data_IF_112451301972
#
_entry.id   IF_112451301972
#
_cell.length_a   1.000
_cell.length_b   1.000
_cell.length_c   1.000
_cell.angle_alpha   90.00
_cell.angle_beta   90.00
_cell.angle_gamma   90.00
#
_symmetry.space_group_name_H-M   'P 1'
#
loop_
_entity.id
_entity.type
_entity.pdbx_description
1 polymer ?
#
# COMPACT_ATOMS: atom_id res chain seq x y z
N UNK A 1 0.42 27.14 -15.64
CA UNK A 1 1.28 26.18 -15.74
C UNK A 1 1.07 24.97 -16.29
N UNK A 2 1.72 24.45 -17.41
CA UNK A 2 1.58 23.83 -18.36
C UNK A 2 1.44 22.06 -17.47
N UNK A 3 1.18 21.04 -18.00
CA UNK A 3 1.09 19.71 -17.35
C UNK A 3 2.53 18.90 -16.66
N UNK A 4 3.42 19.42 -17.54
CA UNK A 4 4.84 18.91 -16.47
C UNK A 4 4.92 19.93 -15.51
N UNK A 5 5.32 20.98 -15.22
CA UNK A 5 4.95 22.06 -14.48
C UNK A 5 3.89 21.40 -12.90
N UNK A 6 2.70 20.92 -13.36
CA UNK A 6 1.71 20.71 -12.15
C UNK A 6 2.27 19.37 -11.51
N UNK A 7 2.79 18.93 -12.78
CA UNK A 7 3.15 16.81 -12.12
C UNK A 7 4.48 17.38 -11.61
N UNK A 8 5.23 17.77 -11.47
CA UNK A 8 6.79 18.03 -11.15
C UNK A 8 5.69 18.58 -9.37
N UNK A 9 5.13 19.53 -9.32
CA UNK A 9 4.73 20.01 -7.81
C UNK A 9 4.20 18.73 -7.43
N UNK A 10 3.33 18.17 -7.93
CA UNK A 10 2.69 16.73 -7.35
C UNK A 10 3.88 16.20 -7.05
N UNK A 11 4.46 15.50 -7.82
CA UNK A 11 5.40 14.86 -7.19
C UNK A 11 6.67 15.03 -5.82
N UNK A 12 7.09 16.50 -5.99
CA UNK A 12 7.17 17.33 -4.98
C UNK A 12 6.85 16.77 -3.57
N UNK A 13 5.11 17.13 -3.75
CA UNK A 13 4.39 17.47 -2.32
C UNK A 13 3.84 16.03 -2.37
N UNK A 14 3.82 15.28 -2.92
CA UNK A 14 2.98 13.75 -2.83
C UNK A 14 3.96 12.43 -3.05
N UNK A 15 5.35 12.64 -3.47
CA UNK A 15 5.89 11.64 -4.33
C UNK A 15 6.85 10.46 -2.94
N UNK A 16 7.03 10.99 -1.58
CA UNK A 16 7.25 10.51 -0.97
C UNK A 16 6.10 9.74 0.25
N UNK A 17 4.75 10.01 -0.17
CA UNK A 17 3.80 9.70 0.24
C UNK A 17 3.13 8.26 -0.58
N UNK A 18 3.35 8.60 -2.02
CA UNK A 18 3.26 7.52 -2.94
C UNK A 18 3.79 6.42 -2.63
N UNK A 19 5.22 6.83 -2.72
CA UNK A 19 6.58 5.88 -2.11
C UNK A 19 6.10 5.04 -1.14
N UNK A 20 5.61 5.66 -0.33
CA UNK A 20 5.57 4.98 1.16
C UNK A 20 4.57 4.38 1.49
N UNK A 21 3.13 4.38 0.46
CA UNK A 21 2.29 3.96 0.06
C UNK A 21 2.48 2.27 -0.49
N UNK A 22 3.18 2.73 -1.56
CA UNK A 22 3.88 1.46 -2.28
C UNK A 22 4.39 0.20 -1.17
N UNK A 23 5.38 1.11 -0.69
CA UNK A 23 6.08 -0.03 0.37
C UNK A 23 4.92 -0.95 1.03
N UNK A 24 4.01 -0.15 1.62
CA UNK A 24 3.25 -0.55 2.22
C UNK A 24 2.46 -1.70 1.69
N UNK A 25 2.18 -1.34 0.50
CA UNK A 25 0.70 -2.59 -0.33
C UNK A 25 1.90 -3.24 -1.31
N UNK A 26 3.20 -3.11 -1.41
CA UNK A 26 3.97 -3.94 -2.17
C UNK A 26 4.67 -5.37 -1.20
N UNK A 27 5.07 -4.59 -0.35
CA UNK A 27 6.06 -5.49 0.67
C UNK A 27 7.68 -4.92 0.41
N UNK A 28 7.95 -4.68 -0.66
CA UNK A 28 9.50 -4.51 -0.99
C UNK A 28 9.97 -2.76 -1.16
N UNK A 29 11.20 -2.64 -1.05
CA UNK A 29 11.57 -1.33 -1.23
C UNK A 29 11.53 -0.70 -2.84
N UNK A 30 11.37 -1.98 -3.42
CA UNK A 30 12.01 -1.96 -5.18
C UNK A 30 10.23 -1.24 -5.59
N UNK A 31 10.21 -0.55 -5.56
CA UNK A 31 8.91 0.47 -5.90
C UNK A 31 9.29 1.86 -6.63
N UNK A 32 10.49 2.07 -6.87
CA UNK A 32 10.72 3.65 -7.14
C UNK A 32 10.36 3.32 -9.11
N UNK A 33 9.95 2.47 -9.77
CA UNK A 33 9.88 2.22 -10.82
C UNK A 33 8.08 2.03 -10.57
N UNK A 34 7.68 1.72 -9.52
CA UNK A 34 5.89 2.15 -9.45
C UNK A 34 5.67 3.31 -9.55
N UNK A 35 6.67 4.04 -8.38
CA UNK A 35 6.68 5.71 -8.64
C UNK A 35 6.60 6.56 -9.79
N UNK A 36 7.51 5.91 -10.36
CA UNK A 36 7.40 6.75 -11.83
C UNK A 36 6.54 6.24 -12.98
N UNK A 37 6.11 5.12 -12.34
CA UNK A 37 5.03 4.65 -13.71
C UNK A 37 3.50 5.12 -13.14
N UNK A 38 3.24 5.86 -11.48
CA UNK A 38 2.01 6.22 -11.38
C UNK A 38 1.93 7.97 -11.81
N UNK A 39 3.33 8.97 -11.53
CA UNK A 39 3.30 9.75 -12.28
C UNK A 39 3.26 10.05 -13.81
N UNK A 40 4.00 8.90 -14.51
CA UNK A 40 3.65 8.98 -15.92
C UNK A 40 2.26 8.58 -15.98
N UNK A 41 1.43 7.98 -15.61
CA UNK A 41 0.14 7.38 -15.60
C UNK A 41 -0.86 8.51 -15.48
N UNK A 42 -0.54 9.28 -14.38
CA UNK A 42 -0.96 10.34 -13.84
C UNK A 42 -0.42 11.83 -14.86
N UNK A 43 0.15 11.78 -15.24
CA UNK A 43 0.30 13.02 -16.34
C UNK A 43 -0.86 12.44 -17.89
N UNK A 44 -0.38 11.32 -18.07
CA UNK A 44 -1.38 11.02 -19.33
C UNK A 44 -2.70 11.14 -19.04
N UNK A 45 -3.20 10.69 -17.87
CA UNK A 45 -4.48 10.68 -17.58
C UNK A 45 -5.07 12.05 -17.20
N UNK A 46 -4.35 13.47 -17.18
CA UNK A 46 -4.17 14.15 -16.28
C UNK A 46 -5.50 15.45 -16.62
N UNK A 47 -5.66 15.14 -17.87
CA UNK A 47 -7.28 15.78 -18.81
C UNK A 47 -8.46 15.48 -18.31
N UNK A 48 -8.59 13.74 -17.98
CA UNK A 48 -9.44 13.15 -17.40
C UNK A 48 -9.92 13.49 -15.90
N UNK A 49 -8.63 14.36 -15.20
CA UNK A 49 -8.98 14.33 -13.79
C UNK A 49 -9.94 16.13 -13.55
N UNK A 50 -10.98 15.66 -13.43
CA UNK A 50 -12.09 16.41 -13.38
C UNK A 50 -11.89 16.97 -11.94
N UNK A 51 -11.14 17.38 -10.69
CA UNK A 51 -11.15 18.03 -9.55
C UNK A 51 -12.14 17.70 -8.78
N UNK A 52 -12.61 16.34 -8.61
CA UNK A 52 -13.65 16.01 -7.78
C UNK A 52 -13.40 15.44 -6.38
N UNK A 53 -11.80 15.51 -6.43
CA UNK A 53 -11.22 14.52 -5.43
C UNK A 53 -10.00 15.61 -5.34
N UNK A 54 -9.37 15.41 -3.52
CA UNK A 54 -8.12 15.47 -3.96
C UNK A 54 -6.93 15.02 -4.84
N UNK A 55 -5.91 15.69 -5.20
CA UNK A 55 -4.74 15.35 -5.63
C UNK A 55 -3.92 14.11 -5.68
N UNK A 56 -4.27 14.12 -3.97
CA UNK A 56 -3.46 12.93 -3.74
C UNK A 56 -4.22 12.07 -3.51
N UNK A 57 -5.47 12.23 -2.82
CA UNK A 57 -6.58 11.03 -2.80
C UNK A 57 -6.84 10.67 -4.55
N UNK A 58 -6.55 11.25 -5.58
CA UNK A 58 -6.58 10.60 -7.12
C UNK A 58 -5.41 9.87 -7.42
N UNK A 59 -4.08 10.68 -7.22
CA UNK A 59 -2.29 9.73 -7.12
C UNK A 59 -2.57 8.52 -6.30
N UNK A 60 -3.25 8.18 -4.98
CA UNK A 60 -2.93 6.77 -4.48
C UNK A 60 -4.33 6.12 -4.95
N UNK A 61 -5.34 6.20 -5.92
CA UNK A 61 -5.73 5.86 -6.78
C UNK A 61 -5.01 4.81 -8.12
N UNK A 62 -3.76 5.48 -8.59
CA UNK A 62 -3.10 5.20 -9.93
C UNK A 62 -2.59 4.38 -8.88
N UNK A 63 -1.80 4.90 -7.94
CA UNK A 63 -0.48 4.11 -7.18
C UNK A 63 -1.29 2.50 -6.79
N UNK A 64 -2.60 2.37 -6.14
CA UNK A 64 -3.28 1.23 -6.10
C UNK A 64 -3.20 0.40 -7.48
N UNK A 65 -4.15 1.00 -8.43
CA UNK A 65 -3.97 0.15 -9.47
C UNK A 65 -2.74 -0.50 -10.24
N UNK A 66 -1.61 0.33 -9.95
CA UNK A 66 -0.57 -0.14 -9.99
C UNK A 66 0.33 -1.35 -9.28
N UNK A 67 0.08 -0.82 -8.24
CA UNK A 67 0.58 -1.67 -7.32
C UNK A 67 -0.25 -3.12 -7.70
N UNK A 68 -1.39 -3.38 -7.91
CA UNK A 68 -2.10 -4.33 -8.15
C UNK A 68 -1.71 -5.29 -9.38
N UNK A 69 -1.93 -4.26 -10.76
CA UNK A 69 -0.89 -4.82 -11.79
C UNK A 69 0.36 -5.12 -11.64
N UNK A 70 1.07 -4.75 -11.35
CA UNK A 70 2.74 -5.11 -10.50
C UNK A 70 2.22 -6.87 -10.46
N UNK A 71 1.91 -6.85 -9.29
CA UNK A 71 1.62 -8.14 -8.02
C UNK A 71 1.15 -9.24 -9.72
N UNK A 72 -0.12 -8.42 -9.66
CA UNK A 72 -0.52 -9.72 -11.34
C UNK A 72 0.55 -10.05 -12.07
N UNK A 73 1.41 -9.29 -12.70
CA UNK A 73 2.16 -9.26 -13.53
C UNK A 73 3.80 -10.77 -12.64
N UNK A 74 3.87 -9.82 -11.41
CA UNK A 74 4.73 -10.61 -10.78
C UNK A 74 4.20 -12.43 -10.75
N UNK A 75 2.96 -12.47 -10.24
CA UNK A 75 2.48 -13.41 -10.49
C UNK A 75 2.20 -14.56 -11.55
N UNK A 76 2.19 -14.06 -12.77
CA UNK A 76 1.88 -14.54 -14.11
C UNK A 76 3.98 -15.24 -14.20
N UNK A 77 4.36 -14.33 -14.32
CA UNK A 77 6.30 -14.74 -14.19
C UNK A 77 6.41 -15.98 -13.65
N UNK A 78 6.18 -15.82 -12.40
CA UNK A 78 6.35 -17.02 -11.85
C UNK A 78 5.65 -18.48 -11.69
N UNK A 79 4.40 -17.90 -12.54
CA UNK A 79 3.99 -18.91 -13.03
C UNK A 79 4.34 -20.19 -14.43
N UNK A 80 5.20 -19.39 -14.79
CA UNK A 80 5.95 -19.87 -16.17
C UNK A 80 6.96 -20.73 -15.45
N UNK A 81 7.24 -21.83 -16.51
CA UNK A 81 8.05 -22.75 -15.85
C UNK A 81 9.90 -22.61 -16.14
N UNK A 82 10.80 -22.79 -15.01
CA UNK A 82 12.25 -22.07 -14.50
C UNK A 82 13.11 -21.88 -15.65
N UNK A 83 12.76 -22.12 -16.75
CA UNK A 83 14.09 -22.02 -17.75
C UNK A 83 13.88 -20.47 -17.87
N UNK A 84 13.55 -19.60 -17.16
CA UNK A 84 12.84 -18.44 -17.99
C UNK A 84 13.79 -17.33 -16.41
N UNK A 85 13.66 -17.83 -15.15
CA UNK A 85 13.90 -16.99 -14.43
C UNK A 85 15.10 -16.98 -13.28
N UNK A 86 16.40 -16.47 -13.70
CA UNK A 86 17.79 -16.72 -12.98
C UNK A 86 16.01 -16.37 -11.45
N UNK A 87 16.73 -16.81 -10.29
CA UNK A 87 16.34 -17.10 -8.97
C UNK A 87 16.70 -15.69 -8.23
N UNK A 88 16.28 -14.59 -8.58
CA UNK A 88 16.50 -13.31 -7.77
C UNK A 88 15.67 -13.51 -6.60
N UNK A 89 16.53 -14.50 -5.66
CA UNK A 89 15.67 -14.53 -4.07
C UNK A 89 16.61 -13.45 -3.42
N UNK A 90 15.65 -12.48 -3.10
CA UNK A 90 15.91 -10.97 -2.37
C UNK A 90 15.94 -11.71 -1.28
N UNK A 91 16.74 -11.44 -0.18
CA UNK A 91 16.29 -11.34 1.42
C UNK A 91 15.31 -10.33 1.44
N UNK A 92 13.80 -11.21 1.31
CA UNK A 92 12.38 -10.23 1.94
C UNK A 92 12.52 -9.01 3.05
N UNK A 93 13.71 -8.15 2.91
CA UNK A 93 13.34 -7.32 3.99
C UNK A 93 11.50 -6.59 4.33
N UNK A 94 11.32 -6.65 5.30
CA UNK A 94 9.80 -6.06 5.20
C UNK A 94 9.58 -4.84 5.27
N UNK A 95 8.26 -4.05 4.77
CA UNK A 95 8.08 -2.57 5.04
C UNK A 95 8.25 -1.90 6.28
N UNK A 96 8.58 -2.71 7.49
CA UNK A 96 9.08 -2.25 8.35
C UNK A 96 10.84 -1.86 8.40
N UNK A 97 11.71 -2.36 7.95
CA UNK A 97 13.14 -2.61 8.43
C UNK A 97 13.25 -1.82 7.03
N UNK A 98 12.44 -2.01 5.90
CA UNK A 98 12.77 -0.55 4.98
C UNK A 98 11.86 0.24 5.11
N UNK A 99 11.11 1.03 6.05
CA UNK A 99 11.24 2.30 6.18
C UNK A 99 11.91 2.53 8.15
N UNK A 100 12.85 1.81 8.30
CA UNK A 100 13.08 2.45 9.97
C UNK A 100 12.16 2.54 10.90
N UNK A 101 11.66 1.69 11.01
CA UNK A 101 10.28 1.69 11.71
C UNK A 101 10.87 0.92 13.16
N UNK A 102 10.37 2.49 14.44
CA UNK A 102 10.85 1.86 15.47
C UNK A 102 10.28 0.31 15.71
N UNK A 103 10.70 -0.61 16.58
CA UNK A 103 10.73 -1.92 17.18
C UNK A 103 9.54 -2.23 17.53
N UNK A 104 8.82 -1.22 18.34
CA UNK A 104 7.25 -1.36 19.28
C UNK A 104 6.23 -1.23 17.77
N UNK A 105 6.29 -1.36 16.90
CA UNK A 105 5.65 -1.17 15.35
C UNK A 105 5.79 -2.15 14.37
N UNK A 106 6.57 -2.80 14.51
CA UNK A 106 6.81 -4.02 13.70
C UNK A 106 6.01 -4.82 14.02
N UNK A 107 5.76 -5.45 14.75
CA UNK A 107 4.55 -6.57 15.17
C UNK A 107 3.28 -6.04 14.47
N UNK A 108 2.79 -4.78 14.77
CA UNK A 108 1.57 -4.11 14.30
C UNK A 108 1.68 -4.12 12.66
N UNK A 109 2.77 -4.29 12.20
CA UNK A 109 2.88 -4.01 10.59
C UNK A 109 3.05 -5.73 9.85
N UNK A 110 3.63 -6.32 10.85
CA UNK A 110 3.13 -8.17 10.76
C UNK A 110 1.83 -8.29 10.62
N UNK A 111 0.80 -8.07 11.86
CA UNK A 111 -0.04 -7.96 11.81
C UNK A 111 -1.24 -7.63 10.53
N UNK A 112 -0.56 -6.88 9.85
CA UNK A 112 -1.24 -5.78 8.75
C UNK A 112 -0.89 -6.45 7.85
N UNK A 113 0.12 -7.22 7.39
CA UNK A 113 0.20 -8.36 6.15
C UNK A 113 -0.69 -9.00 6.28
N UNK A 114 -0.69 -9.38 7.71
CA UNK A 114 -0.90 -11.31 7.50
C UNK A 114 -2.82 -11.35 7.84
N UNK A 115 -3.51 -9.99 7.88
CA UNK A 115 -4.45 -9.80 7.81
C UNK A 115 -5.40 -10.11 6.19
N UNK A 116 -6.49 -10.22 6.08
CA UNK A 116 -6.65 -10.15 4.59
C UNK A 116 -6.39 -9.25 4.51
N UNK A 117 -6.32 -8.84 2.59
CA UNK A 117 -6.34 -8.09 1.47
C UNK A 117 -7.08 -6.61 1.81
N UNK A 118 -8.13 -6.88 1.62
CA UNK A 118 -9.36 -5.82 1.92
C UNK A 118 -9.01 -5.31 3.09
N UNK A 119 -8.45 -6.09 4.46
CA UNK A 119 -8.57 -5.35 5.68
C UNK A 119 -7.20 -4.21 5.44
N UNK A 120 -6.37 -5.52 4.69
CA UNK A 120 -4.69 -4.44 4.73
C UNK A 120 -5.12 -2.69 4.11
N UNK A 121 -5.55 -2.97 2.83
CA UNK A 121 -6.11 -1.91 2.10
C UNK A 121 -6.65 -0.40 2.89
N UNK A 122 -8.27 -1.50 3.74
CA UNK A 122 -8.13 0.00 4.41
C UNK A 122 -7.86 0.42 5.94
N UNK A 123 -6.64 -0.56 6.55
CA UNK A 123 -6.16 -0.53 7.69
C UNK A 123 -4.40 0.58 7.10
N UNK A 124 -3.86 0.53 5.77
CA UNK A 124 -3.23 1.76 5.33
C UNK A 124 -3.72 2.94 4.50
N UNK A 125 -4.93 3.13 4.14
CA UNK A 125 -5.63 4.16 3.76
C UNK A 125 -6.16 4.93 4.97
N UNK A 126 -6.96 4.11 5.76
CA UNK A 126 -7.40 4.94 6.96
C UNK A 126 -6.64 5.04 8.06
N UNK A 127 -5.27 4.10 8.23
CA UNK A 127 -4.51 4.58 9.76
C UNK A 127 -3.20 5.17 9.62
N UNK A 128 -3.02 4.42 8.40
CA UNK A 128 -1.74 4.69 7.66
C UNK A 128 -1.03 6.39 7.25
N UNK A 129 -2.34 6.42 6.17
CA UNK A 129 -2.70 7.57 5.42
C UNK A 129 -3.48 8.62 6.04
N UNK A 130 -4.36 8.14 6.67
CA UNK A 130 -5.22 9.29 7.53
C UNK A 130 -6.21 9.93 6.61
N UNK A 131 -6.44 8.85 5.68
CA UNK A 131 -7.90 9.59 4.60
C UNK A 131 -9.08 9.36 5.47
N UNK A 132 -10.21 10.08 4.76
CA UNK A 132 -11.45 9.96 5.35
C UNK A 132 -11.82 8.87 4.97
N UNK A 133 -13.22 8.70 5.40
CA UNK A 133 -13.94 7.14 4.91
C UNK A 133 -14.37 7.30 3.86
N UNK A 134 -14.50 8.62 2.40
CA UNK A 134 -14.70 9.53 2.39
C UNK A 134 -13.84 8.95 0.78
N UNK A 135 -12.62 10.17 1.59
CA UNK A 135 -11.50 9.61 0.23
C UNK A 135 -11.15 8.15 0.15
N UNK A 136 -10.97 7.38 1.21
CA UNK A 136 -10.90 5.87 1.18
C UNK A 136 -12.08 4.99 0.12
N UNK A 137 -13.37 5.07 0.30
CA UNK A 137 -14.23 5.00 -0.61
C UNK A 137 -13.92 5.14 -2.07
N UNK A 138 -13.37 6.13 -2.59
CA UNK A 138 -13.46 6.53 -3.59
C UNK A 138 -12.24 5.68 -4.06
N UNK A 139 -10.84 6.10 -3.65
CA UNK A 139 -9.93 4.97 -4.11
C UNK A 139 -9.86 3.20 -3.96
N UNK A 140 -10.98 2.89 -2.97
CA UNK A 140 -11.75 1.29 -3.25
C UNK A 140 -12.54 1.05 -4.14
N UNK A 141 -13.32 2.10 -4.55
CA UNK A 141 -14.69 1.89 -5.52
C UNK A 141 -16.00 1.46 -4.53
N UNK A 142 -15.37 1.51 -2.97
CA UNK A 142 -16.24 0.98 -1.64
C UNK A 142 -17.47 2.38 -1.86
N UNK A 143 -18.87 1.90 -0.80
CA UNK A 143 -19.30 2.66 -0.48
C UNK A 143 -18.87 2.95 1.25
N UNK A 144 -19.05 4.49 1.75
CA UNK A 144 -18.36 4.64 3.10
C UNK A 144 -18.71 3.09 3.80
N UNK A 145 -20.09 3.53 4.47
CA UNK A 145 -20.10 2.27 5.14
C UNK A 145 -19.19 0.95 4.84
N UNK A 146 -19.14 0.62 3.64
CA UNK A 146 -18.40 -0.79 3.66
C UNK A 146 -17.09 -0.37 3.90
N UNK A 147 -16.48 0.61 3.62
CA UNK A 147 -15.42 0.76 4.68
C UNK A 147 -15.07 1.18 5.93
N UNK A 148 -16.28 1.64 6.49
CA UNK A 148 -16.33 1.84 8.29
C UNK A 148 -16.34 -0.02 8.32
N UNK A 149 -17.12 -0.48 8.22
CA UNK A 149 -17.47 -1.66 8.75
C UNK A 149 -16.28 -3.01 8.91
N UNK A 150 -15.69 -2.46 7.17
CA UNK A 150 -14.26 -3.06 6.83
C UNK A 150 -13.00 -2.87 8.01
N UNK A 151 -13.21 -1.71 8.05
CA UNK A 151 -11.77 -0.87 9.07
C UNK A 151 -12.08 -1.33 10.87
N UNK A 152 -13.58 -1.45 10.76
CA UNK A 152 -13.96 -2.32 12.38
C UNK A 152 -13.42 -3.61 12.07
N UNK A 153 -13.69 -3.99 11.51
CA UNK A 153 -13.45 -5.61 11.33
C UNK A 153 -11.55 -5.80 11.34
N UNK A 154 -11.26 -5.38 10.32
CA UNK A 154 -9.42 -4.91 10.25
C UNK A 154 -8.63 -4.76 11.42
N UNK A 155 -9.16 -4.14 12.48
CA UNK A 155 -8.88 -3.56 13.63
C UNK A 155 -8.90 -5.19 14.33
N UNK A 156 -10.05 -5.65 14.75
CA UNK A 156 -10.55 -6.94 15.48
C UNK A 156 -9.31 -8.01 15.11
N UNK A 157 -9.48 -7.97 13.61
CA UNK A 157 -8.39 -8.56 13.03
C UNK A 157 -7.01 -8.92 13.59
N UNK A 158 -6.46 -7.49 13.40
CA UNK A 158 -5.16 -7.17 14.33
C UNK A 158 -5.24 -7.25 15.62
N UNK A 159 -5.95 -7.17 16.10
CA UNK A 159 -5.74 -7.28 17.49
C UNK A 159 -5.45 -8.86 18.23
N UNK A 160 -6.30 -9.43 17.13
CA UNK A 160 -6.46 -10.90 17.60
C UNK A 160 -5.02 -11.10 17.08
N UNK A 161 -4.42 -10.99 16.21
CA UNK A 161 -2.80 -11.29 15.73
C UNK A 161 -1.92 -10.92 16.83
N UNK A 162 -1.67 -10.05 17.26
CA UNK A 162 -1.54 -9.24 17.75
C UNK A 162 -0.95 -10.11 19.58
N UNK A 163 -2.51 -10.05 20.34
CA UNK A 163 -2.81 -11.07 21.65
C UNK A 163 -2.21 -12.24 21.09
N UNK A 164 -1.85 -13.19 20.14
CA UNK A 164 -1.43 -14.26 19.76
C UNK A 164 -0.03 -14.44 19.81
N UNK A 165 0.34 -13.49 19.03
CA UNK A 165 2.08 -13.37 19.15
C UNK A 165 2.60 -13.38 20.57
N UNK A 166 1.88 -11.95 21.82
CA UNK A 166 2.09 -11.73 22.85
C UNK A 166 2.14 -12.91 23.86
N UNK A 167 1.00 -13.92 23.29
CA UNK A 167 1.36 -15.32 24.28
C UNK A 167 1.89 -15.92 24.04
N UNK A 168 2.63 -16.45 22.51
CA UNK A 168 3.74 -17.44 22.23
C UNK A 168 5.02 -16.86 22.82
N UNK A 169 5.42 -15.14 23.11
CA UNK A 169 6.52 -14.68 23.69
C UNK A 169 6.68 -15.20 25.34
N UNK A 170 5.58 -14.86 25.85
CA UNK A 170 5.05 -15.19 27.28
C UNK A 170 5.64 -16.91 27.65
N UNK A 171 4.78 -17.80 26.57
CA UNK A 171 4.91 -19.05 26.78
C UNK A 171 6.08 -19.67 26.31
N UNK A 172 6.81 -19.45 25.92
CA UNK A 172 8.47 -19.56 25.32
C UNK A 172 9.09 -19.22 26.57
N UNK A 173 9.16 -18.07 27.22
CA UNK A 173 9.72 -17.04 28.28
C UNK A 173 9.56 -17.99 29.77
N UNK A 174 8.75 -19.19 29.59
CA UNK A 174 8.85 -20.11 31.18
C UNK A 174 8.74 -21.62 30.84
#
# INVERSE_FOLDING_TARGET
MDKNGLMEQWFLRYGDDIYKFLIYYTGTRDVEDLVQDVFLKALRSLDAFEGRSQPKTWLLTIARNTAIDHKRKQRLRNWLPDKWLANVETEEKTPEEILNVHEEQQALYHAIRDVKPAFREVLILRGVKGLSSKETAEILGWSENKVNVTLHRAMKAVREILEREKKEMIGDAI
#
